data_IF_282983253578
#
_entry.id   IF_282983253578
#
_cell.length_a   1.000
_cell.length_b   1.000
_cell.length_c   1.000
_cell.angle_alpha   90.00
_cell.angle_beta   90.00
_cell.angle_gamma   90.00
#
_symmetry.space_group_name_H-M   'P 1'
#
loop_
_entity.id
_entity.type
_entity.pdbx_description
1 polymer ?
#
# COMPACT_ATOMS: atom_id res chain seq x y z
N UNK A 1 -12.95 -23.77 13.05
CA UNK A 1 -12.32 -22.23 13.32
C UNK A 1 -12.98 -21.77 11.80
N UNK A 2 -13.92 -20.82 12.18
CA UNK A 2 -14.05 -19.85 10.60
C UNK A 2 -12.29 -18.96 10.82
N UNK A 3 -11.73 -19.84 9.66
CA UNK A 3 -10.18 -18.82 10.06
C UNK A 3 -10.80 -17.14 8.97
N UNK A 4 -9.62 -16.24 9.90
CA UNK A 4 -9.57 -14.67 9.69
C UNK A 4 -9.44 -14.99 8.59
N UNK A 5 -10.75 -14.14 7.63
CA UNK A 5 -11.17 -13.70 6.30
C UNK A 5 -10.40 -12.20 5.75
N UNK A 6 -9.33 -11.54 6.64
CA UNK A 6 -9.12 -10.98 6.46
C UNK A 6 -7.51 -10.95 5.94
N UNK A 7 -7.50 -10.04 4.79
CA UNK A 7 -5.62 -9.81 4.19
C UNK A 7 -4.98 -9.02 5.15
N UNK A 8 -3.96 -8.77 5.15
CA UNK A 8 -3.36 -7.18 5.44
C UNK A 8 -2.35 -7.42 4.69
N UNK A 9 -2.31 -5.91 3.95
CA UNK A 9 -1.49 -5.45 3.21
C UNK A 9 -0.52 -4.18 3.89
N UNK A 10 0.79 -4.18 3.66
CA UNK A 10 1.79 -3.58 3.96
C UNK A 10 2.31 -2.90 2.48
N UNK A 11 2.04 -1.63 2.80
CA UNK A 11 2.85 -0.74 1.67
C UNK A 11 3.85 0.25 2.69
N UNK A 12 4.86 0.41 1.69
CA UNK A 12 5.96 1.49 1.80
C UNK A 12 6.90 1.82 0.83
N UNK A 13 7.30 2.78 0.83
CA UNK A 13 8.22 3.34 -0.11
C UNK A 13 9.27 4.56 0.11
N UNK A 14 10.28 4.12 -0.71
CA UNK A 14 11.37 4.91 -0.50
C UNK A 14 11.64 5.71 -1.58
N UNK A 15 12.01 7.14 -1.69
CA UNK A 15 12.41 8.05 -2.49
C UNK A 15 13.96 8.17 -2.52
N UNK A 16 14.77 8.52 -3.34
CA UNK A 16 15.90 9.41 -3.51
C UNK A 16 15.97 10.26 -4.86
N UNK A 17 17.00 11.02 -4.85
CA UNK A 17 17.12 11.81 -6.27
C UNK A 17 17.65 10.71 -7.29
N UNK A 18 18.06 9.68 -7.58
CA UNK A 18 18.15 9.01 -8.46
C UNK A 18 16.66 7.72 -8.94
N UNK A 19 15.65 8.01 -8.03
CA UNK A 19 14.18 6.97 -8.37
C UNK A 19 13.52 6.79 -6.62
N UNK A 20 12.81 6.08 -7.28
CA UNK A 20 11.93 5.42 -6.26
C UNK A 20 11.57 4.37 -6.03
N UNK A 21 11.30 3.44 -5.12
CA UNK A 21 11.17 2.08 -5.03
C UNK A 21 9.71 2.17 -4.09
N UNK A 22 8.95 1.01 -4.24
CA UNK A 22 7.88 0.57 -3.38
C UNK A 22 7.63 -0.95 -3.38
N UNK A 23 7.43 -1.24 -1.34
CA UNK A 23 6.89 -2.84 -1.18
C UNK A 23 5.25 -2.48 -1.30
N UNK A 24 5.19 -3.77 -1.76
CA UNK A 24 3.71 -4.18 -1.47
C UNK A 24 3.71 -5.49 -0.65
N UNK A 25 3.24 -5.58 0.28
CA UNK A 25 3.03 -7.23 0.83
C UNK A 25 1.93 -7.43 1.17
N UNK A 26 1.23 -8.65 0.75
CA UNK A 26 -0.42 -9.24 1.25
C UNK A 26 -0.13 -10.40 1.61
N UNK A 27 -1.01 -10.67 3.42
CA UNK A 27 -0.72 -11.58 3.57
C UNK A 27 -2.06 -11.95 4.33
N UNK A 28 -2.18 -13.08 3.83
CA UNK A 28 -3.77 -14.06 4.65
C UNK A 28 -3.47 -15.03 6.24
N UNK A 29 -2.01 -15.42 6.03
CA UNK A 29 -1.66 -15.85 7.58
C UNK A 29 -0.52 -15.85 7.35
N UNK A 30 0.15 -16.02 8.39
CA UNK A 30 2.05 -16.34 8.76
C UNK A 30 2.42 -17.16 6.86
N UNK A 31 1.85 -18.32 6.28
CA UNK A 31 1.85 -18.82 5.53
C UNK A 31 1.95 -18.54 3.79
N UNK A 32 0.89 -17.51 4.17
CA UNK A 32 0.36 -17.41 2.35
C UNK A 32 0.90 -15.95 2.34
N UNK A 33 2.12 -15.48 1.66
CA UNK A 33 2.10 -14.01 1.58
C UNK A 33 2.28 -13.65 -0.24
N UNK A 34 2.43 -12.55 -0.82
CA UNK A 34 2.07 -12.33 -2.12
C UNK A 34 3.20 -11.20 -1.77
N UNK A 35 4.50 -11.04 -2.63
CA UNK A 35 5.03 -9.84 -2.43
C UNK A 35 5.42 -9.33 -3.73
N UNK A 36 4.98 -7.80 -4.24
CA UNK A 36 5.62 -6.89 -4.81
C UNK A 36 6.38 -5.72 -5.19
N UNK A 37 7.22 -5.92 -5.62
CA UNK A 37 7.98 -4.31 -5.67
C UNK A 37 7.85 -3.37 -7.04
N UNK A 38 8.11 -1.95 -6.65
CA UNK A 38 8.12 -1.54 -8.03
C UNK A 38 9.73 -0.49 -7.60
N UNK A 39 10.26 -0.73 -9.12
CA UNK A 39 11.77 0.05 -8.66
C UNK A 39 11.91 1.23 -9.97
N UNK A 40 12.62 2.01 -9.81
CA UNK A 40 13.63 2.83 -10.82
C UNK A 40 12.24 4.06 -11.24
N UNK A 41 11.20 4.12 -10.45
CA UNK A 41 10.07 5.10 -11.55
C UNK A 41 10.38 6.46 -10.65
N UNK A 42 10.07 7.60 -11.17
CA UNK A 42 10.53 9.13 -10.88
C UNK A 42 8.85 9.70 -10.83
N UNK A 43 9.06 9.97 -9.24
CA UNK A 43 7.84 10.25 -8.40
C UNK A 43 8.49 11.33 -6.94
N UNK A 44 7.58 11.95 -6.54
CA UNK A 44 7.97 12.66 -5.29
C UNK A 44 7.64 12.44 -4.50
N UNK A 45 8.21 12.31 -2.58
CA UNK A 45 8.25 11.49 -1.57
C UNK A 45 7.03 11.02 -1.31
N UNK A 46 6.15 11.91 -1.18
CA UNK A 46 4.94 11.58 -0.90
C UNK A 46 3.85 10.72 -1.77
N UNK A 47 4.25 10.88 -3.27
CA UNK A 47 3.90 10.28 -4.28
C UNK A 47 4.37 8.81 -4.01
N UNK A 48 5.68 8.47 -4.15
CA UNK A 48 5.94 6.73 -3.62
C UNK A 48 5.06 6.14 -2.96
N UNK A 49 4.52 6.91 -1.58
CA UNK A 49 3.79 6.19 -1.06
C UNK A 49 2.37 5.55 -1.57
N UNK A 50 1.66 7.02 -1.99
CA UNK A 50 0.47 6.33 -2.84
C UNK A 50 0.66 5.73 -4.01
N UNK A 51 1.26 5.19 -4.50
CA UNK A 51 1.65 4.28 -5.51
C UNK A 51 1.98 3.18 -5.22
N UNK A 52 2.38 2.82 -3.74
CA UNK A 52 2.84 1.58 -3.34
C UNK A 52 1.09 1.25 -2.62
N UNK A 53 0.46 2.44 -2.31
CA UNK A 53 -0.87 2.34 -2.05
C UNK A 53 -1.50 1.93 -3.07
N UNK A 54 -1.66 2.24 -4.10
CA UNK A 54 -2.36 1.87 -5.18
C UNK A 54 -2.40 0.51 -5.95
N UNK A 55 -0.72 -0.09 -5.94
CA UNK A 55 -0.49 -1.07 -6.43
C UNK A 55 -1.13 -2.14 -5.36
N UNK A 56 -1.12 -1.96 -4.29
CA UNK A 56 -1.27 -2.96 -3.46
C UNK A 56 -2.94 -3.49 -3.20
N UNK A 57 -3.39 -2.08 -3.63
CA UNK A 57 -4.77 -2.21 -3.84
C UNK A 57 -5.68 -3.29 -5.31
N UNK A 58 -4.46 -2.44 -6.13
CA UNK A 58 -4.89 -3.52 -7.11
C UNK A 58 -4.24 -4.95 -7.27
N UNK A 59 -3.22 -5.22 -6.65
CA UNK A 59 -3.03 -6.79 -6.40
C UNK A 59 -3.98 -7.55 -5.62
N UNK A 60 -4.65 -6.65 -4.71
CA UNK A 60 -5.95 -7.51 -3.88
C UNK A 60 -7.05 -7.77 -4.96
N UNK A 61 -7.52 -7.07 -5.81
CA UNK A 61 -8.23 -7.37 -6.55
C UNK A 61 -8.17 -8.40 -7.55
N UNK A 62 -6.51 -8.87 -7.98
CA UNK A 62 -6.17 -9.86 -8.69
C UNK A 62 -6.01 -11.33 -8.17
N UNK A 63 -6.23 -11.08 -6.37
CA UNK A 63 -6.66 -12.12 -5.85
C UNK A 63 -7.63 -12.53 -5.38
N UNK A 64 -9.00 -11.71 -5.45
CA UNK A 64 -10.03 -11.23 -4.94
C UNK A 64 -10.01 -11.95 -3.76
N UNK A 65 -9.73 -10.97 -2.95
CA UNK A 65 -9.38 -10.50 -2.00
C UNK A 65 -10.73 -10.00 -1.32
N UNK A 66 -11.77 -10.23 -0.31
CA UNK A 66 -12.91 -9.85 -0.09
C UNK A 66 -13.05 -8.68 1.46
N UNK A 67 -11.64 -9.14 2.50
CA UNK A 67 -11.72 -7.78 3.43
C UNK A 67 -10.32 -7.91 3.45
N UNK A 68 -9.84 -6.64 3.72
CA UNK A 68 -8.02 -6.21 3.49
C UNK A 68 -8.29 -5.04 4.86
N UNK A 69 -6.98 -5.41 5.35
CA UNK A 69 -6.43 -4.25 6.19
C UNK A 69 -5.42 -3.46 6.02
N UNK A 70 -5.11 -2.66 5.56
CA UNK A 70 -3.92 -1.78 4.96
C UNK A 70 -3.51 -1.43 6.20
N UNK A 71 -2.26 -1.58 6.46
CA UNK A 71 -0.97 -1.03 7.19
C UNK A 71 0.18 -0.39 6.50
N UNK A 72 0.41 1.14 6.31
CA UNK A 72 1.56 1.92 6.27
C UNK A 72 1.68 2.88 7.56
N UNK A 73 2.85 3.53 7.14
CA UNK A 73 3.16 4.45 8.42
C UNK A 73 3.32 5.94 8.03
N UNK A 74 3.34 6.17 6.90
CA UNK A 74 3.06 7.25 6.37
C UNK A 74 0.95 8.10 7.07
N UNK A 75 1.40 8.88 8.10
CA UNK A 75 0.38 9.58 8.65
C UNK A 75 -0.75 10.18 7.98
N UNK A 76 0.08 11.34 6.67
CA UNK A 76 -0.35 11.60 5.20
C UNK A 76 -1.58 10.72 4.50
N UNK A 77 -1.22 9.68 4.40
CA UNK A 77 -1.76 8.87 3.59
C UNK A 77 -3.19 8.00 4.73
N UNK A 78 -3.08 7.59 5.17
CA UNK A 78 -3.55 6.99 6.58
C UNK A 78 -5.24 8.28 6.77
N UNK A 79 -3.99 9.44 7.14
CA UNK A 79 -5.39 10.69 7.54
C UNK A 79 -6.09 11.04 6.32
N UNK A 80 -5.71 11.32 4.92
CA UNK A 80 -6.35 11.12 3.78
C UNK A 80 -7.59 10.05 3.74
N UNK A 81 -6.93 8.78 3.23
CA UNK A 81 -8.02 7.34 3.27
C UNK A 81 -8.69 7.36 4.58
N UNK A 82 -8.81 7.65 5.80
CA UNK A 82 -9.82 8.41 6.74
C UNK A 82 -10.75 9.33 6.13
N UNK A 83 -10.58 10.39 5.74
CA UNK A 83 -10.94 11.63 5.67
C UNK A 83 -10.64 12.42 6.66
N UNK A 84 -9.65 12.42 7.05
CA UNK A 84 -9.38 13.05 7.97
C UNK A 84 -8.78 14.42 7.67
N UNK A 85 -7.97 14.46 6.59
CA UNK A 85 -7.05 15.02 5.94
C UNK A 85 -7.70 15.50 4.74
N UNK A 86 -7.72 16.83 3.83
CA UNK A 86 -8.57 16.68 2.07
C UNK A 86 -7.17 17.32 1.90
N UNK A 87 -7.04 16.96 0.53
CA UNK A 87 -6.33 17.61 -0.22
C UNK A 87 -6.95 19.28 -0.67
N UNK A 88 -5.95 20.09 -0.31
CA UNK A 88 -6.09 21.37 -0.85
C UNK A 88 -6.42 21.84 -2.15
N UNK A 89 -7.17 22.39 -3.00
CA UNK A 89 -7.82 22.77 -4.40
C UNK A 89 -6.41 24.08 -4.16
N UNK A 90 -5.66 23.88 -5.02
CA UNK A 90 -4.74 25.10 -6.07
C UNK A 90 -5.70 26.15 -6.56
#
# INVERSE_FOLDING_TARGET
MKGCDWWMLYVDGAYNPKGSRAGITLERSRDISLKQSLFDFKTSYNQVEYEALIVGIKLEKEVEVKKIRCRNDSKLITSQVNGDFQAKDT
#
